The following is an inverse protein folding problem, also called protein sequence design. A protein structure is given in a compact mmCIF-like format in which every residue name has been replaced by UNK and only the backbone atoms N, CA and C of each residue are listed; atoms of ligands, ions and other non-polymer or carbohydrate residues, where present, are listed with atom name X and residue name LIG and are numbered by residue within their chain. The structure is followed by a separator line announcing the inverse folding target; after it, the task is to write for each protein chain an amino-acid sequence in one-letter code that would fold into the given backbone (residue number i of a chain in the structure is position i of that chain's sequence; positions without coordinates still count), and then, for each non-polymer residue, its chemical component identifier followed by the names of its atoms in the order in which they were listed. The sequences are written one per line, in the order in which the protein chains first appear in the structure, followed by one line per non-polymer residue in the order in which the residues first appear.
data_IF_959496579335
#
_entry.id   IF_959496579335
#
_cell.length_a   1.000
_cell.length_b   1.000
_cell.length_c   1.000
_cell.angle_alpha   90.00
_cell.angle_beta   90.00
_cell.angle_gamma   90.00
#
_symmetry.space_group_name_H-M   'P 1'
#
loop_
_entity.id
_entity.type
_entity.pdbx_description
1 polymer ?
#
# COMPACT_ATOMS: atom_id res chain seq x y z
N UNK A 1 6.15 -5.22 3.36
CA UNK A 1 6.75 -5.50 2.50
C UNK A 1 6.32 -7.32 2.34
N UNK A 2 7.47 -8.12 3.47
CA UNK A 2 6.74 -9.53 3.10
C UNK A 2 4.91 -9.72 3.07
N UNK A 3 4.26 -9.03 3.39
CA UNK A 3 2.75 -9.29 3.19
C UNK A 3 2.64 -9.68 1.67
N UNK A 4 3.49 -8.33 0.83
CA UNK A 4 2.84 -7.93 -0.88
C UNK A 4 3.31 -9.19 -1.05
N UNK A 5 5.02 -9.49 -0.83
CA UNK A 5 5.80 -10.72 -1.61
C UNK A 5 5.12 -11.84 -1.30
N UNK A 6 4.57 -12.07 -0.10
CA UNK A 6 4.03 -13.55 0.32
C UNK A 6 2.63 -13.58 -1.20
N UNK A 7 1.74 -12.59 -1.22
CA UNK A 7 0.56 -12.72 -2.13
C UNK A 7 1.00 -12.61 -3.67
N UNK A 8 2.29 -12.23 -3.40
CA UNK A 8 2.61 -12.76 -5.25
C UNK A 8 3.10 -14.01 -5.97
N UNK A 9 2.85 -14.91 -4.89
CA UNK A 9 3.41 -16.74 -5.21
C UNK A 9 1.53 -17.07 -5.89
N UNK A 10 0.71 -16.51 -5.48
CA UNK A 10 -0.70 -17.16 -6.20
C UNK A 10 -1.07 -15.89 -7.11
N UNK A 11 -0.22 -14.84 -7.52
CA UNK A 11 -0.57 -14.05 -8.95
C UNK A 11 0.23 -14.57 -10.30
N UNK A 12 1.32 -15.68 -9.35
CA UNK A 12 2.25 -16.06 -10.75
C UNK A 12 1.47 -17.18 -11.25
N UNK A 13 0.11 -17.89 -10.53
CA UNK A 13 -0.54 -18.61 -11.65
C UNK A 13 -1.72 -18.16 -12.36
N UNK A 14 -1.41 -18.67 -13.30
CA UNK A 14 -2.18 -18.31 -14.98
C UNK A 14 -3.14 -19.35 -15.05
N UNK A 15 -4.10 -18.62 -16.02
CA UNK A 15 -5.65 -19.85 -16.10
C UNK A 15 -5.48 -20.27 -17.60
N UNK A 16 -3.84 -19.69 -18.05
CA UNK A 16 -3.76 -20.23 -19.52
C UNK A 16 -4.02 -21.52 -20.06
N UNK A 17 -4.91 -21.79 -21.33
CA UNK A 17 -5.22 -23.35 -21.59
C UNK A 17 -6.43 -24.23 -20.82
N UNK A 18 -6.87 -22.83 -19.89
CA UNK A 18 -8.41 -23.14 -19.33
C UNK A 18 -9.46 -23.43 -20.64
N UNK A 19 -9.27 -22.66 -21.50
CA UNK A 19 -10.12 -22.21 -23.27
C UNK A 19 -11.26 -21.86 -21.98
N UNK A 20 -12.59 -22.35 -22.63
CA UNK A 20 -14.37 -21.45 -21.69
C UNK A 20 -14.41 -20.77 -20.33
N UNK A 21 -14.19 -22.47 -20.31
CA UNK A 21 -14.71 -22.57 -19.02
C UNK A 21 -13.58 -23.26 -17.99
N UNK A 22 -12.30 -23.70 -18.04
CA UNK A 22 -11.61 -24.55 -17.44
C UNK A 22 -11.45 -25.78 -17.68
N UNK A 23 -11.97 -26.25 -18.78
CA UNK A 23 -11.80 -27.47 -19.21
C UNK A 23 -10.92 -27.82 -20.17
N UNK A 24 -10.16 -26.73 -20.66
CA UNK A 24 -9.14 -26.82 -21.75
C UNK A 24 -9.76 -27.50 -22.96
N UNK A 25 -10.85 -27.55 -23.13
CA UNK A 25 -11.28 -28.28 -24.49
C UNK A 25 -10.61 -27.69 -25.47
N UNK A 26 -10.85 -28.56 -27.03
CA UNK A 26 -9.75 -27.99 -28.13
C UNK A 26 -8.72 -27.55 -27.71
N UNK A 27 -7.78 -27.04 -26.82
CA UNK A 27 -6.97 -27.26 -26.57
C UNK A 27 -5.91 -28.25 -26.86
N UNK A 28 -4.56 -28.19 -27.59
CA UNK A 28 -3.46 -28.85 -28.05
C UNK A 28 -2.77 -29.60 -26.33
N UNK A 29 -2.54 -30.46 -26.53
CA UNK A 29 -2.18 -31.08 -25.34
C UNK A 29 -0.70 -30.45 -24.31
N UNK A 30 -0.94 -30.72 -23.35
CA UNK A 30 0.10 -29.82 -22.55
C UNK A 30 0.58 -28.63 -23.19
N UNK A 31 -0.74 -27.47 -23.37
CA UNK A 31 -0.78 -26.28 -23.90
C UNK A 31 -0.37 -25.36 -22.77
N UNK A 32 -0.97 -25.28 -21.98
CA UNK A 32 -0.67 -24.43 -20.89
C UNK A 32 0.74 -24.81 -20.42
N UNK A 33 0.94 -25.76 -20.27
CA UNK A 33 2.86 -25.60 -20.08
C UNK A 33 3.59 -25.12 -20.93
N UNK A 34 3.22 -25.28 -22.17
CA UNK A 34 4.24 -24.66 -23.61
C UNK A 34 4.21 -22.91 -23.12
N UNK A 35 2.63 -22.85 -22.97
CA UNK A 35 2.28 -21.24 -23.27
C UNK A 35 3.02 -20.51 -22.04
N UNK A 36 2.79 -21.03 -20.71
CA UNK A 36 3.45 -20.14 -19.35
C UNK A 36 5.01 -20.38 -19.53
N UNK A 37 5.68 -21.58 -20.19
CA UNK A 37 6.91 -21.67 -20.30
C UNK A 37 7.67 -20.32 -21.31
N UNK A 38 6.80 -19.96 -22.37
CA UNK A 38 7.14 -19.01 -23.04
C UNK A 38 6.99 -17.31 -22.64
N UNK A 39 5.92 -17.17 -21.62
CA UNK A 39 5.87 -16.27 -21.45
C UNK A 39 6.81 -16.13 -20.10
N UNK A 40 7.25 -16.74 -19.22
CA UNK A 40 8.88 -17.09 -18.32
C UNK A 40 9.72 -16.35 -18.94
N UNK A 41 10.29 -17.28 -19.90
CA UNK A 41 11.12 -16.76 -20.98
C UNK A 41 11.26 -15.24 -20.88
N UNK A 42 9.83 -14.55 -21.63
CA UNK A 42 9.36 -13.17 -22.19
C UNK A 42 9.34 -12.36 -21.20
N UNK A 43 8.45 -12.42 -19.95
CA UNK A 43 8.71 -11.42 -18.58
C UNK A 43 9.59 -12.22 -17.49
N UNK A 44 10.48 -13.10 -17.71
CA UNK A 44 11.74 -13.29 -16.69
C UNK A 44 10.99 -13.19 -15.40
N UNK A 45 9.75 -13.59 -14.96
CA UNK A 45 8.67 -13.91 -13.89
C UNK A 45 8.39 -15.55 -13.51
N UNK A 46 8.78 -15.70 -12.21
CA UNK A 46 8.03 -17.39 -11.77
C UNK A 46 6.65 -17.95 -12.36
N UNK A 47 5.79 -17.30 -13.20
CA UNK A 47 4.79 -17.66 -13.53
C UNK A 47 4.83 -19.53 -14.53
N UNK A 48 3.31 -19.91 -12.85
CA UNK A 48 3.17 -21.56 -13.41
C UNK A 48 1.63 -21.64 -14.28
N UNK A 49 1.70 -22.89 -14.50
CA UNK A 49 -0.23 -23.28 -14.74
C UNK A 49 -0.56 -22.99 -13.77
N UNK A 50 -2.04 -22.57 -13.83
CA UNK A 50 -2.75 -22.90 -12.52
C UNK A 50 -3.22 -24.36 -12.50
N UNK A 51 -3.01 -24.53 -11.17
CA UNK A 51 -3.51 -26.01 -10.68
C UNK A 51 -5.06 -25.86 -11.34
N UNK A 52 -5.83 -25.34 -10.95
CA UNK A 52 -7.31 -25.33 -10.96
C UNK A 52 -7.88 -23.98 -11.90
N UNK A 53 -7.67 -24.45 -13.24
CA UNK A 53 -8.73 -23.36 -14.17
C UNK A 53 -9.76 -23.04 -14.14
N UNK A 54 -10.41 -23.77 -13.46
CA UNK A 54 -11.84 -23.52 -13.47
C UNK A 54 -11.96 -22.40 -12.66
N UNK A 55 -11.34 -22.20 -11.39
CA UNK A 55 -11.38 -21.36 -10.02
C UNK A 55 -11.16 -19.82 -10.58
N UNK A 56 -9.48 -20.18 -11.48
CA UNK A 56 -9.00 -18.93 -12.17
C UNK A 56 -9.60 -18.35 -13.02
N UNK A 57 -10.52 -18.97 -13.39
CA UNK A 57 -11.51 -18.29 -14.67
C UNK A 57 -12.99 -17.89 -14.14
N UNK A 58 -13.26 -18.51 -13.04
CA UNK A 58 -14.39 -17.99 -12.36
C UNK A 58 -14.36 -17.05 -11.65
N UNK A 59 -13.31 -16.97 -10.68
CA UNK A 59 -12.66 -15.60 -9.36
C UNK A 59 -11.18 -15.02 -10.07
N UNK A 60 -11.43 -13.72 -8.93
CA UNK A 60 -9.82 -13.31 -8.83
C UNK A 60 -9.86 -13.06 -7.38
N UNK A 61 -9.52 -14.37 -6.84
CA UNK A 61 -9.39 -14.33 -5.53
C UNK A 61 -7.74 -14.27 -5.41
N UNK A 62 -6.43 -14.30 -5.54
CA UNK A 62 -5.29 -14.30 -5.65
C UNK A 62 -5.12 -12.20 -5.77
N UNK A 63 -5.98 -12.08 -7.46
CA UNK A 63 -5.90 -10.25 -7.12
C UNK A 63 -6.38 -9.66 -5.72
N UNK A 64 -7.63 -10.14 -5.62
CA UNK A 64 -8.76 -9.41 -4.25
C UNK A 64 -7.83 -9.71 -3.17
N UNK A 65 -7.11 -10.59 -2.75
CA UNK A 65 -6.30 -11.01 -1.60
C UNK A 65 -4.75 -9.56 -2.03
N UNK A 66 -3.69 -9.97 -3.03
CA UNK A 66 -2.82 -8.70 -3.03
C UNK A 66 -3.40 -7.31 -2.64
N UNK A 67 -4.49 -7.20 -3.51
CA UNK A 67 -4.49 -6.09 -3.33
C UNK A 67 -5.14 -5.16 -2.06
N UNK A 68 -5.15 -6.76 -1.20
CA UNK A 68 -5.68 -6.85 0.02
C UNK A 68 -4.55 -5.82 1.23
N UNK A 69 -3.49 -6.75 0.55
CA UNK A 69 -1.79 -6.54 1.34
C UNK A 69 -1.53 -5.15 0.53
N UNK A 70 -1.71 -4.39 -0.49
CA UNK A 70 -2.02 -3.24 -0.65
C UNK A 70 -2.55 -2.10 -0.01
N UNK A 71 -3.83 -2.47 0.33
CA UNK A 71 -4.51 -1.56 1.55
C UNK A 71 -4.22 -1.82 2.79
N UNK A 72 -3.33 -2.79 3.50
CA UNK A 72 -2.83 -2.81 4.18
C UNK A 72 -1.71 -1.86 4.39
N UNK A 73 -1.16 -1.66 3.47
CA UNK A 73 0.06 -1.06 3.38
C UNK A 73 -0.37 0.52 3.55
N UNK A 74 -1.44 0.68 2.63
CA UNK A 74 -1.64 2.00 2.83
C UNK A 74 -2.05 2.86 4.15
N UNK A 75 -3.04 1.60 4.92
CA UNK A 75 -3.72 2.17 6.25
C UNK A 75 -1.73 2.51 6.94
N UNK A 76 -1.16 1.51 7.10
CA UNK A 76 -0.22 1.58 7.74
C UNK A 76 0.75 2.91 7.23
N UNK A 77 0.99 3.17 6.02
CA UNK A 77 1.53 4.82 5.50
C UNK A 77 0.54 5.90 5.79
N UNK A 78 -0.89 5.68 5.91
CA UNK A 78 -1.68 6.58 6.42
C UNK A 78 -1.78 7.19 8.16
N UNK A 79 -1.46 6.27 8.30
CA UNK A 79 -1.01 6.42 10.09
C UNK A 79 0.34 7.17 10.25
N UNK A 80 1.38 6.70 9.64
CA UNK A 80 2.67 6.95 9.90
C UNK A 80 2.88 8.62 9.23
N UNK A 81 2.07 9.01 8.31
CA UNK A 81 1.93 10.14 7.76
C UNK A 81 1.31 11.15 8.56
N UNK A 82 0.65 10.65 9.25
CA UNK A 82 -0.26 11.70 10.14
C UNK A 82 0.69 11.80 10.70
N UNK A 83 1.01 11.20 11.93
CA UNK A 83 1.68 11.36 12.86
C UNK A 83 3.13 12.13 12.98
N UNK A 84 3.80 12.09 11.53
CA UNK A 84 4.78 12.88 11.05
C UNK A 84 4.42 14.11 10.91
N UNK A 85 3.12 13.85 10.32
CA UNK A 85 2.49 15.71 10.16
C UNK A 85 1.91 16.33 11.81
N UNK A 86 1.63 15.60 12.35
CA UNK A 86 1.35 16.31 13.75
C UNK A 86 2.34 16.38 14.26
N UNK A 87 3.71 15.94 14.37
CA UNK A 87 4.78 15.95 14.82
C UNK A 87 5.65 17.19 14.81
N UNK A 88 5.33 17.54 13.07
CA UNK A 88 5.83 18.51 12.95
C UNK A 88 5.25 19.88 12.47
N UNK A 89 3.82 19.79 13.61
CA UNK A 89 3.01 21.44 13.57
C UNK A 89 4.00 21.92 13.95
N UNK A 90 3.67 23.39 13.97
CA UNK A 90 4.30 24.63 14.64
C UNK A 90 4.38 26.06 13.44
N UNK A 91 5.13 26.64 13.68
CA UNK A 91 5.91 27.07 14.81
C UNK A 91 6.25 27.10 16.42
N UNK A 92 5.27 27.97 16.57
CA UNK A 92 4.87 28.43 17.64
C UNK A 92 3.53 27.71 18.70
N UNK A 93 2.78 27.43 17.84
CA UNK A 93 1.40 26.44 18.43
C UNK A 93 1.72 24.67 17.37
N UNK A 94 1.36 23.97 18.67
CA UNK A 94 2.04 23.02 17.90
C UNK A 94 2.72 21.96 18.37
N UNK A 95 3.03 20.98 18.10
CA UNK A 95 3.49 19.80 19.18
C UNK A 95 4.94 20.13 18.54
N UNK A 96 5.70 20.25 17.35
CA UNK A 96 7.12 21.17 16.97
C UNK A 96 8.42 19.97 17.36
N UNK A 97 7.82 18.46 17.51
CA UNK A 97 9.10 17.89 18.04
C UNK A 97 9.74 16.78 16.45
N UNK A 98 9.65 17.32 15.78
CA UNK A 98 9.74 17.02 14.21
C UNK A 98 10.05 18.26 13.59
N UNK A 99 11.33 18.98 12.84
CA UNK A 99 11.46 19.70 11.80
C UNK A 99 11.88 18.97 10.63
N UNK A 100 10.40 19.19 9.58
CA UNK A 100 10.07 18.75 8.15
C UNK A 100 10.91 19.40 7.22
N UNK A 101 11.61 18.82 6.58
CA UNK A 101 12.22 19.29 5.31
C UNK A 101 11.09 20.80 4.44
N UNK A 102 11.77 21.86 4.28
CA UNK A 102 11.04 22.42 3.38
C UNK A 102 11.29 22.49 1.85
N UNK A 103 10.33 21.59 1.20
CA UNK A 103 10.71 21.62 -0.45
C UNK A 103 9.92 22.75 -1.38
N UNK A 104 9.28 23.58 -0.59
CA UNK A 104 8.16 24.68 -1.42
C UNK A 104 8.07 25.72 -0.21
N UNK A 105 7.90 27.46 -0.89
CA UNK A 105 7.54 28.30 -0.24
C UNK A 105 6.02 27.96 0.59
N UNK A 106 6.60 28.07 1.75
CA UNK A 106 5.28 28.27 3.21
C UNK A 106 4.26 29.18 2.52
N UNK A 107 3.90 29.78 3.50
CA UNK A 107 2.68 30.96 3.47
C UNK A 107 3.54 32.12 3.19
N UNK A 108 2.69 33.11 2.14
CA UNK A 108 2.95 34.44 1.68
C UNK A 108 2.27 35.20 2.91
N UNK A 109 1.76 34.67 4.08
CA UNK A 109 0.93 35.46 4.66
C UNK A 109 1.29 35.19 6.20
N UNK A 110 2.14 34.03 6.50
CA UNK A 110 2.17 33.94 7.66
C UNK A 110 3.95 33.03 7.49
N UNK A 111 4.73 33.97 8.55
CA UNK A 111 6.23 33.74 8.58
C UNK A 111 6.45 32.42 9.12
N UNK A 112 7.40 31.54 8.71
CA UNK A 112 7.88 30.42 9.23
C UNK A 112 7.22 28.87 9.26
N UNK A 113 6.13 29.24 8.50
CA UNK A 113 5.28 28.26 8.11
C UNK A 113 5.70 27.01 6.97
N UNK A 114 5.60 26.11 7.61
CA UNK A 114 6.40 24.61 6.49
C UNK A 114 4.80 23.97 6.24
N UNK A 115 4.93 23.72 5.04
CA UNK A 115 3.38 22.69 4.86
C UNK A 115 4.04 21.47 4.32
N UNK A 116 3.31 20.39 5.20
CA UNK A 116 3.71 19.15 5.09
C UNK A 116 2.91 17.85 4.12
N UNK A 117 3.70 19.09 2.69
CA UNK A 117 2.58 18.65 1.96
C UNK A 117 2.80 17.24 1.25
N UNK A 118 4.25 16.26 1.08
CA UNK A 118 4.87 15.16 1.15
C UNK A 118 3.75 14.14 2.25
N UNK A 119 3.69 14.54 3.40
CA UNK A 119 2.34 13.74 3.92
C UNK A 119 1.41 13.43 3.53
N UNK A 120 0.53 14.87 3.24
CA UNK A 120 -0.74 15.44 2.82
C UNK A 120 -0.63 14.79 1.00
N UNK A 121 0.38 14.52 0.33
CA UNK A 121 0.35 13.56 -0.74
C UNK A 121 -0.02 12.23 -0.36
N UNK A 122 0.75 11.74 0.59
CA UNK A 122 1.06 9.98 0.97
C UNK A 122 -0.71 9.90 1.27
N UNK A 123 -1.48 10.69 2.21
CA UNK A 123 -2.61 10.25 2.83
C UNK A 123 -3.57 10.01 1.89
N UNK A 124 -3.70 11.67 0.62
CA UNK A 124 -4.35 10.94 -0.63
C UNK A 124 -4.47 10.46 -1.04
N UNK A 125 -3.24 9.26 -1.56
CA UNK A 125 -2.49 8.23 -1.89
C UNK A 125 -3.06 7.08 -1.88
N UNK A 126 -3.39 7.10 -0.13
CA UNK A 126 -3.60 6.21 0.48
C UNK A 126 -5.19 6.10 0.56
N UNK A 127 -5.77 7.36 0.56
CA UNK A 127 -7.35 7.12 0.66
C UNK A 127 -7.67 6.70 -0.51
N UNK A 128 -6.66 7.08 -1.58
CA UNK A 128 -6.99 6.52 -2.99
C UNK A 128 -7.13 4.85 -3.21
N UNK A 129 -6.11 4.23 -2.46
CA UNK A 129 -5.55 2.95 -2.62
C UNK A 129 -6.72 2.41 -1.94
N UNK A 130 -7.06 2.78 -0.76
CA UNK A 130 -8.41 2.30 0.11
C UNK A 130 -9.79 2.10 -0.79
N UNK A 131 -10.26 2.95 -1.38
CA UNK A 131 -11.17 3.41 -2.37
C UNK A 131 -11.24 2.13 -3.29
N UNK A 132 -9.84 2.31 -4.23
CA UNK A 132 -9.72 1.21 -5.29
C UNK A 132 -10.15 -0.34 -4.55
N UNK A 133 -9.39 -0.57 -3.44
CA UNK A 133 -9.46 -2.10 -3.39
C UNK A 133 -10.88 -2.35 -2.41
N UNK A 134 -11.82 -1.04 -1.80
CA UNK A 134 -13.37 -1.59 -1.81
C UNK A 134 -13.51 -2.12 -3.42
N UNK A 135 -13.47 -1.29 -4.75
CA UNK A 135 -14.10 -1.27 -5.56
C UNK A 135 -13.51 -3.28 -6.02
N UNK A 136 -12.33 -3.61 -6.04
CA UNK A 136 -11.82 -4.58 -5.99
C UNK A 136 -12.31 -6.20 -5.56
N UNK A 137 -12.73 -5.66 -4.61
CA UNK A 137 -13.26 -6.66 -3.46
C UNK A 137 -14.40 -6.82 -3.86
N UNK A 138 -16.12 -5.47 -4.42
CA UNK A 138 -16.80 -5.31 -4.63
C UNK A 138 -16.95 -6.15 -6.48
N UNK A 139 -16.28 -6.22 -7.06
CA UNK A 139 -15.90 -6.84 -8.40
C UNK A 139 -15.48 -8.21 -8.33
N UNK A 140 -14.14 -8.69 -7.01
CA UNK A 140 -14.12 -10.16 -7.11
C UNK A 140 -15.52 -10.77 -6.57
N UNK A 141 -16.34 -10.28 -5.86
CA UNK A 141 -17.65 -11.05 -5.00
C UNK A 141 -18.49 -10.86 -6.30
N UNK A 142 -18.66 -10.66 -7.24
CA UNK A 142 -19.04 -10.85 -8.85
C UNK A 142 -18.66 -11.89 -9.37
N UNK A 143 -19.64 -12.24 -10.59
CA UNK A 143 -19.39 -13.10 -11.68
C UNK A 143 -20.35 -13.92 -11.66
N UNK A 144 -20.89 -14.63 -12.84
CA UNK A 144 -21.92 -15.73 -12.82
C UNK A 144 -21.49 -17.20 -13.23
N UNK A 145 -21.47 -18.06 -12.18
CA UNK A 145 -20.96 -19.24 -12.64
C UNK A 145 -19.64 -19.63 -12.81
N UNK A 146 -18.83 -20.13 -14.83
CA UNK A 146 -17.46 -19.88 -14.83
C UNK A 146 -16.84 -18.88 -14.93
N UNK A 147 -17.31 -17.72 -14.79
CA UNK A 147 -16.52 -16.31 -15.50
C UNK A 147 -17.34 -15.07 -14.93
N UNK A 148 -16.24 -14.89 -13.91
CA UNK A 148 -16.14 -13.15 -13.72
C UNK A 148 -15.63 -12.21 -14.47
N UNK A 149 -16.72 -11.46 -15.26
CA UNK A 149 -16.23 -10.47 -15.78
C UNK A 149 -15.36 -9.03 -15.80
N UNK A 150 -15.50 -8.89 -14.39
CA UNK A 150 -15.36 -7.72 -13.65
C UNK A 150 -13.57 -7.36 -13.91
N UNK A 151 -13.14 -8.12 -14.79
CA UNK A 151 -11.52 -7.75 -14.94
C UNK A 151 -10.92 -7.02 -15.39
N UNK A 152 -11.68 -5.99 -16.42
CA UNK A 152 -11.01 -4.52 -16.73
C UNK A 152 -11.23 -3.31 -15.31
N UNK A 153 -12.26 -3.45 -14.61
CA UNK A 153 -12.25 -2.88 -13.31
C UNK A 153 -11.26 -3.11 -12.24
N UNK A 154 -10.72 -4.31 -12.23
CA UNK A 154 -9.82 -4.86 -11.54
C UNK A 154 -8.52 -5.04 -11.82
N UNK A 155 -7.88 -5.12 -12.90
CA UNK A 155 -7.21 -4.68 -13.84
C UNK A 155 -6.89 -3.23 -13.51
N UNK A 156 -7.42 -2.51 -13.88
CA UNK A 156 -7.58 -0.80 -13.40
C UNK A 156 -7.47 -0.29 -12.10
N UNK A 157 -8.09 -0.77 -11.31
CA UNK A 157 -7.78 -0.35 -10.02
C UNK A 157 -6.44 -0.87 -9.18
N UNK A 158 -6.29 -1.88 -9.36
CA UNK A 158 -4.77 -2.88 -8.93
C UNK A 158 -3.42 -1.99 -9.44
N UNK A 159 -3.77 -2.00 -10.71
CA UNK A 159 -2.62 -1.51 -11.05
C UNK A 159 -2.27 0.04 -10.88
N UNK A 160 -3.51 1.15 -11.00
CA UNK A 160 -3.44 2.04 -10.62
C UNK A 160 -2.74 2.29 -9.01
N UNK A 161 -3.03 1.61 -8.06
CA UNK A 161 -2.52 1.57 -6.88
C UNK A 161 -1.42 0.84 -6.99
N UNK A 162 -1.03 0.11 -7.66
CA UNK A 162 0.73 -0.03 -7.25
C UNK A 162 1.42 1.40 -7.91
N UNK A 163 1.21 1.77 -9.32
CA UNK A 163 1.59 2.79 -9.48
C UNK A 163 1.69 4.21 -8.82
N UNK A 164 -0.08 4.66 -8.30
CA UNK A 164 0.35 5.77 -7.31
C UNK A 164 1.00 5.80 -5.91
N UNK A 165 0.91 4.04 -4.97
CA UNK A 165 1.72 4.24 -3.80
C UNK A 165 2.94 4.04 -4.14
N UNK A 166 3.76 3.41 -5.08
CA UNK A 166 5.24 3.49 -5.22
C UNK A 166 5.28 4.73 -5.80
N UNK A 167 5.28 5.70 -6.54
CA UNK A 167 5.09 6.94 -6.37
C UNK A 167 5.35 8.06 -5.15
N UNK A 168 4.90 7.58 -4.44
CA UNK A 168 4.27 8.29 -3.19
C UNK A 168 5.19 7.93 -2.46
N UNK A 169 5.43 6.80 -1.97
CA UNK A 169 6.47 6.28 -1.19
C UNK A 169 7.88 6.84 -1.23
N UNK A 170 7.92 6.76 -2.87
CA UNK A 170 9.24 7.28 -3.03
C UNK A 170 9.35 8.76 -3.03
N UNK A 171 8.82 9.66 -3.06
CA UNK A 171 8.79 10.52 -3.47
C UNK A 171 8.95 11.22 -1.04
N UNK A 172 7.55 10.65 -1.09
CA UNK A 172 7.83 10.75 0.52
C UNK A 172 9.35 10.25 1.24
N UNK A 173 10.44 8.75 1.36
CA UNK A 173 11.09 8.49 1.36
C UNK A 173 12.53 10.13 1.11
N UNK A 174 12.18 10.43 -0.14
CA UNK A 174 13.25 11.40 -0.71
C UNK A 174 13.18 13.12 0.19
N UNK A 175 11.81 13.32 -0.25
CA UNK A 175 11.60 14.92 0.06
C UNK A 175 11.20 15.30 1.34
N UNK A 176 10.68 13.61 2.48
CA UNK A 176 10.17 14.01 3.78
C UNK A 176 11.09 12.83 4.84
N UNK A 177 11.06 11.89 4.68
CA UNK A 177 11.70 10.84 5.61
C UNK A 177 13.14 11.38 5.71
N UNK A 178 13.70 11.45 4.87
CA UNK A 178 15.43 11.84 5.08
C UNK A 178 15.86 12.56 5.36
N UNK A 179 14.77 13.88 5.38
CA UNK A 179 15.21 15.44 5.90
C UNK A 179 14.56 15.66 7.07
N UNK A 180 13.74 14.70 7.59
CA UNK A 180 13.36 14.82 9.34
C UNK A 180 14.89 14.98 9.94
N UNK A 181 14.51 15.76 11.22
CA UNK A 181 15.05 16.26 11.74
C UNK A 181 14.97 16.14 13.62
N UNK A 182 15.28 15.48 14.63
CA UNK A 182 14.43 15.95 15.69
C UNK A 182 14.52 17.09 16.36
N UNK A 183 13.89 17.71 17.17
CA UNK A 183 13.88 19.14 17.38
C UNK A 183 13.73 18.69 18.68
N UNK A 184 15.02 18.47 19.54
CA UNK A 184 15.68 17.88 21.11
C UNK A 184 15.00 18.90 21.94
N UNK A 185 14.96 20.13 21.66
CA UNK A 185 14.91 21.24 22.97
C UNK A 185 13.19 20.69 22.78
N UNK A 186 12.31 21.03 22.05
CA UNK A 186 10.86 20.97 22.17
C UNK A 186 10.78 19.22 22.81
N UNK A 187 10.90 18.53 22.22
CA UNK A 187 11.29 17.03 22.64
C UNK A 187 11.01 17.46 24.65
N UNK A 188 12.42 17.51 25.01
CA UNK A 188 12.72 17.90 26.27
C UNK A 188 11.33 18.53 26.93
N UNK A 189 11.26 19.80 26.10
CA UNK A 189 10.02 20.45 27.08
C UNK A 189 8.97 19.61 27.74
N UNK A 190 8.36 19.15 26.37
CA UNK A 190 6.84 17.95 26.45
C UNK A 190 7.65 16.78 27.50
N UNK A 191 8.76 15.91 27.61
CA UNK A 191 9.37 14.90 28.46
C UNK A 191 8.81 15.45 29.69
N UNK A 192 9.66 16.48 30.13
CA UNK A 192 9.58 17.81 31.61
C UNK A 192 8.26 18.00 31.77
N UNK A 193 7.42 18.18 31.06
CA UNK A 193 5.58 18.13 31.09
C UNK A 193 5.11 17.41 31.37
N UNK A 194 5.54 16.10 31.00
CA UNK A 194 5.21 14.62 31.05
C UNK A 194 4.64 13.54 32.11
N UNK A 195 3.35 13.68 32.62
CA UNK A 195 3.55 12.30 33.51
C UNK A 195 3.88 10.94 33.37
N UNK A 196 4.52 10.90 32.29
CA UNK A 196 5.27 9.67 31.66
C UNK A 196 6.04 9.14 32.74
N UNK A 197 7.04 10.14 33.62
CA UNK A 197 8.10 9.48 34.10
C UNK A 197 8.08 9.08 34.91
N UNK A 198 6.69 9.13 35.97
CA UNK A 198 6.64 9.31 36.96
C UNK A 198 6.04 7.34 36.73
N UNK A 199 5.64 6.63 35.76
CA UNK A 199 5.21 5.57 35.50
C UNK A 199 6.89 4.52 35.74
N UNK A 200 7.57 5.18 35.72
CA UNK A 200 8.84 4.46 35.91
C UNK A 200 9.09 4.25 37.42
N UNK A 201 8.25 4.97 38.32
CA UNK A 201 8.53 5.39 40.31
C UNK A 201 7.37 4.08 40.56
N UNK A 202 6.45 3.59 39.91
CA UNK A 202 5.25 2.53 39.44
C UNK A 202 5.60 1.44 40.63
N UNK A 203 6.77 0.66 40.15
CA UNK A 203 7.42 -0.05 40.46
C UNK A 203 7.96 -0.26 42.21
N UNK A 204 8.29 1.26 42.75
CA UNK A 204 8.85 1.49 43.46
C UNK A 204 8.12 2.12 44.92
N UNK A 205 6.90 2.90 44.33
CA UNK A 205 6.07 3.65 45.26
C UNK A 205 4.55 3.09 45.02
N UNK A 206 3.99 2.15 43.82
CA UNK A 206 2.74 1.50 43.77
C UNK A 206 2.01 2.81 42.53
N UNK A 207 0.35 2.31 43.04
CA UNK A 207 -0.11 3.10 42.04
C UNK A 207 -0.91 3.96 42.83
#
# INVERSE_FOLDING_TARGET
IERIRYCLNDIYYLAQGGTAVGTGINSSKNFDKKIVKEIRKYCKKPFKPAPNKFSELAAHDAIVNFSGSLNSCAVSLMKISNDIRFLGSGPRAGYGELLLPENEPGSSIMPGKINPTQCEAVTMVCAKVIGNHTGITVAGSHGHFELNVFKPLIAYNVLQSIDILSDSVKNFSLYCVKGIKANKKKIKEHLDNSLMLVTALAPKIGY
#
